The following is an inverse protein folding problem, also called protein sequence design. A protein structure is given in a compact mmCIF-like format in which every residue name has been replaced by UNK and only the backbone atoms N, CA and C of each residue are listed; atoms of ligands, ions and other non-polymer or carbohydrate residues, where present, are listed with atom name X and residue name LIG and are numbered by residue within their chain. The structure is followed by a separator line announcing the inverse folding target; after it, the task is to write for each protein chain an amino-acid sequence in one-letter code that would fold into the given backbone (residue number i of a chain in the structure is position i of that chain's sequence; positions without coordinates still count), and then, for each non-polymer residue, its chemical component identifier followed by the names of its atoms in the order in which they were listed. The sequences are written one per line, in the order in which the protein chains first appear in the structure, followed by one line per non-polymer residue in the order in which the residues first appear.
data_IF_584507333411
#
_entry.id   IF_584507333411
#
_cell.length_a   1.000
_cell.length_b   1.000
_cell.length_c   1.000
_cell.angle_alpha   90.00
_cell.angle_beta   90.00
_cell.angle_gamma   90.00
#
_symmetry.space_group_name_H-M   'P 1'
#
loop_
_entity.id
_entity.type
_entity.pdbx_description
1 polymer ?
#
# COMPACT_ATOMS: atom_id res chain seq x y z
N UNK A 1 20.12 -8.05 -44.03
CA UNK A 1 18.84 -8.12 -44.07
C UNK A 1 17.54 -8.36 -43.07
N UNK A 2 17.18 -7.85 -42.54
CA UNK A 2 16.55 -7.95 -41.40
C UNK A 2 14.89 -8.42 -41.83
N UNK A 3 14.42 -9.62 -42.06
CA UNK A 3 13.59 -9.75 -42.50
C UNK A 3 13.29 -11.13 -41.47
N UNK A 4 12.96 -10.88 -39.74
CA UNK A 4 12.39 -11.29 -38.99
C UNK A 4 11.15 -11.11 -39.07
N UNK A 5 10.53 -11.61 -39.56
CA UNK A 5 9.22 -11.79 -39.99
C UNK A 5 8.19 -11.68 -38.08
N UNK A 6 7.76 -10.74 -37.89
CA UNK A 6 6.57 -10.41 -37.16
C UNK A 6 6.01 -12.11 -36.82
N UNK A 7 5.45 -12.96 -38.06
CA UNK A 7 4.97 -14.18 -37.89
C UNK A 7 5.72 -15.27 -37.13
N UNK A 8 6.81 -14.96 -37.12
CA UNK A 8 7.97 -16.05 -36.85
C UNK A 8 8.45 -15.81 -35.52
N UNK A 9 8.06 -15.32 -34.49
CA UNK A 9 7.99 -14.94 -33.24
C UNK A 9 7.22 -15.84 -32.58
N UNK A 10 8.19 -16.58 -31.68
CA UNK A 10 6.89 -17.52 -30.42
C UNK A 10 6.00 -16.88 -29.51
N UNK A 11 5.14 -17.01 -29.50
CA UNK A 11 3.57 -16.40 -29.45
C UNK A 11 3.12 -16.99 -28.23
N UNK A 12 3.11 -17.06 -26.89
CA UNK A 12 2.13 -17.74 -25.69
C UNK A 12 1.41 -18.30 -26.39
N UNK A 13 0.87 -19.67 -25.75
CA UNK A 13 -0.34 -20.24 -26.26
C UNK A 13 -1.55 -19.47 -25.48
N UNK A 14 -1.49 -19.00 -24.25
CA UNK A 14 -2.26 -18.34 -23.21
C UNK A 14 -1.78 -18.12 -22.10
N UNK A 15 -2.51 -17.78 -21.08
CA UNK A 15 -2.34 -16.93 -20.23
C UNK A 15 -2.69 -17.62 -18.82
N UNK A 16 -1.94 -18.69 -18.14
CA UNK A 16 -2.68 -19.19 -17.12
C UNK A 16 -2.14 -18.24 -15.84
N UNK A 17 -3.55 -17.97 -14.85
CA UNK A 17 -3.32 -17.34 -13.89
C UNK A 17 -3.50 -18.32 -12.48
N UNK A 18 -2.80 -17.96 -12.13
CA UNK A 18 -2.90 -18.68 -10.43
C UNK A 18 -2.75 -17.93 -9.57
N UNK A 19 -4.43 -17.83 -8.69
CA UNK A 19 -4.97 -16.90 -7.82
C UNK A 19 -4.80 -17.93 -6.69
N UNK A 20 -4.31 -17.78 -5.48
CA UNK A 20 -4.64 -17.75 -4.15
C UNK A 20 -5.79 -17.36 -3.77
N UNK A 21 -7.08 -18.50 -3.64
CA UNK A 21 -8.71 -18.05 -3.30
C UNK A 21 -8.39 -17.18 -1.85
N UNK A 22 -7.68 -17.43 -1.25
CA UNK A 22 -7.12 -17.20 0.64
C UNK A 22 -6.76 -15.63 0.49
N UNK A 23 -5.91 -15.43 -0.90
CA UNK A 23 -5.67 -13.96 -0.66
C UNK A 23 -5.65 -12.98 -2.06
N UNK A 24 -6.81 -12.55 -2.02
CA UNK A 24 -7.38 -11.40 -3.28
C UNK A 24 -5.92 -10.38 -3.90
N UNK A 25 -4.97 -10.31 -3.23
CA UNK A 25 -4.15 -9.20 -3.33
C UNK A 25 -2.94 -9.49 -3.89
N UNK A 26 -2.67 -10.86 -4.33
CA UNK A 26 -1.78 -11.36 -5.07
C UNK A 26 -2.35 -12.67 -5.99
N UNK A 27 -1.63 -12.41 -7.34
CA UNK A 27 -1.68 -13.15 -8.22
C UNK A 27 -0.14 -13.50 -9.17
N UNK A 28 -0.44 -14.55 -9.54
CA UNK A 28 0.92 -15.19 -10.46
C UNK A 28 0.26 -15.18 -11.79
N UNK A 29 0.69 -15.10 -12.96
CA UNK A 29 0.58 -14.96 -14.41
C UNK A 29 1.55 -15.77 -14.89
N UNK A 30 1.24 -17.01 -15.41
CA UNK A 30 2.46 -17.58 -16.23
C UNK A 30 2.06 -17.17 -17.64
N UNK A 31 3.36 -16.83 -18.65
CA UNK A 31 3.09 -16.66 -19.70
C UNK A 31 4.12 -17.71 -20.46
N UNK A 32 3.39 -18.58 -21.28
CA UNK A 32 4.25 -19.57 -21.75
C UNK A 32 3.74 -20.12 -23.12
N UNK A 33 4.51 -20.46 -24.34
CA UNK A 33 6.04 -20.21 -24.08
C UNK A 33 6.55 -18.43 -25.08
N UNK A 34 7.59 -17.99 -24.89
CA UNK A 34 8.09 -16.19 -24.88
C UNK A 34 9.07 -16.91 -25.58
N UNK A 35 9.47 -15.83 -26.68
CA UNK A 35 10.82 -15.38 -27.09
C UNK A 35 11.98 -14.95 -26.16
N UNK A 36 13.46 -15.62 -26.13
CA UNK A 36 14.40 -15.12 -25.24
C UNK A 36 14.51 -13.74 -25.15
N UNK A 37 14.29 -13.22 -24.10
CA UNK A 37 14.59 -11.75 -23.76
C UNK A 37 12.85 -11.16 -23.88
N UNK A 38 11.97 -11.53 -24.11
CA UNK A 38 10.52 -10.66 -24.07
C UNK A 38 9.72 -10.95 -22.64
N UNK A 39 10.50 -11.72 -21.97
CA UNK A 39 9.89 -12.29 -20.43
C UNK A 39 10.60 -10.91 -19.93
N UNK A 40 11.59 -10.07 -20.23
CA UNK A 40 12.52 -9.51 -19.36
C UNK A 40 11.27 -8.01 -19.86
N UNK A 41 11.49 -7.99 -20.96
CA UNK A 41 10.79 -6.53 -21.64
C UNK A 41 9.72 -6.81 -21.05
N UNK A 42 8.54 -7.57 -21.44
CA UNK A 42 7.23 -7.55 -20.68
C UNK A 42 7.25 -7.36 -19.26
N UNK A 43 7.70 -8.26 -18.52
CA UNK A 43 8.03 -7.67 -17.00
C UNK A 43 8.03 -6.08 -16.59
N UNK A 44 9.21 -5.77 -17.28
CA UNK A 44 9.42 -4.30 -17.34
C UNK A 44 8.75 -3.37 -17.48
N UNK A 45 7.74 -2.99 -18.99
CA UNK A 45 6.88 -2.56 -19.11
C UNK A 45 5.82 -2.67 -18.37
N UNK A 46 5.13 -3.92 -17.70
CA UNK A 46 4.34 -4.16 -16.99
C UNK A 46 4.75 -3.30 -15.37
N UNK A 47 5.86 -3.65 -15.07
CA UNK A 47 6.18 -2.96 -13.81
C UNK A 47 6.02 -1.35 -13.80
N UNK A 48 6.56 -0.87 -14.89
CA UNK A 48 6.46 0.82 -15.25
C UNK A 48 5.07 1.17 -15.42
N UNK A 49 4.15 0.62 -16.12
CA UNK A 49 2.78 0.66 -16.20
C UNK A 49 1.97 1.09 -14.72
N UNK A 50 2.22 -0.51 -14.36
CA UNK A 50 1.63 -0.12 -12.71
C UNK A 50 1.93 0.42 -11.68
N UNK A 51 3.37 0.54 -11.44
CA UNK A 51 3.97 2.27 -11.13
C UNK A 51 3.42 3.35 -11.36
N UNK A 52 3.29 3.79 -12.68
CA UNK A 52 2.98 5.19 -13.19
C UNK A 52 1.69 5.06 -13.21
N UNK A 53 0.82 4.31 -13.90
CA UNK A 53 -0.18 4.93 -14.13
C UNK A 53 -1.79 4.03 -13.14
N UNK A 54 -1.70 3.39 -12.68
CA UNK A 54 -2.84 2.67 -11.55
C UNK A 54 -3.12 4.32 -10.67
N UNK A 55 -4.09 4.38 -10.33
CA UNK A 55 -4.48 5.49 -9.14
C UNK A 55 -4.55 4.56 -7.72
N UNK A 56 -4.38 5.03 -6.53
CA UNK A 56 -4.74 4.88 -5.48
C UNK A 56 -4.59 5.29 -4.46
N UNK A 57 -5.09 5.30 -3.21
CA UNK A 57 -5.65 6.11 -2.05
C UNK A 57 -3.92 5.98 -1.19
N UNK A 58 -3.75 7.19 -1.24
CA UNK A 58 -2.18 7.33 0.51
C UNK A 58 -3.22 8.01 1.45
N UNK A 59 -2.17 8.72 2.50
CA UNK A 59 -2.72 9.39 3.67
C UNK A 59 -1.14 10.56 3.08
N UNK A 60 -1.97 11.69 2.49
CA UNK A 60 -0.69 12.70 2.30
C UNK A 60 -1.01 13.43 3.52
N UNK A 61 -1.24 13.93 4.72
CA UNK A 61 -1.05 15.33 5.37
C UNK A 61 -1.41 14.42 7.01
N UNK A 62 -1.11 14.59 7.66
CA UNK A 62 -1.43 14.81 9.25
C UNK A 62 -1.38 15.81 10.27
N UNK A 63 -2.58 15.83 11.15
CA UNK A 63 -2.53 16.53 12.22
C UNK A 63 -2.58 16.00 13.37
N UNK A 64 -1.27 16.39 14.22
CA UNK A 64 -2.10 15.67 15.85
C UNK A 64 -1.74 16.83 16.82
N UNK A 65 -2.92 16.82 17.84
CA UNK A 65 -3.21 18.08 18.31
C UNK A 65 -1.67 18.12 19.32
N UNK A 66 -1.75 19.32 19.73
CA UNK A 66 -0.21 19.39 20.18
C UNK A 66 1.41 19.03 19.96
N UNK A 67 0.86 19.03 18.42
CA UNK A 67 2.20 19.13 17.67
C UNK A 67 2.71 20.05 16.94
N UNK A 68 3.76 20.77 16.44
CA UNK A 68 4.26 21.50 16.03
C UNK A 68 4.34 21.46 15.14
N UNK A 69 5.48 20.69 15.28
CA UNK A 69 6.39 19.81 13.91
C UNK A 69 7.08 18.59 13.96
N UNK A 70 7.40 18.19 13.06
CA UNK A 70 7.66 16.09 13.02
C UNK A 70 8.76 15.78 14.02
N UNK A 71 9.71 16.62 14.32
CA UNK A 71 10.69 15.96 15.47
C UNK A 71 9.98 16.39 16.55
N UNK A 72 8.77 17.02 16.86
CA UNK A 72 8.33 16.52 18.15
C UNK A 72 7.57 15.31 19.22
N UNK A 73 7.94 14.98 20.33
CA UNK A 73 7.58 14.08 21.23
C UNK A 73 6.12 14.13 21.38
N UNK A 74 5.67 13.51 21.57
CA UNK A 74 3.79 13.07 22.29
C UNK A 74 4.05 12.77 23.56
N UNK A 75 3.74 13.51 24.98
CA UNK A 75 3.55 13.16 26.18
C UNK A 75 2.67 11.76 26.62
N UNK A 76 3.12 10.76 26.98
CA UNK A 76 2.33 9.88 27.05
C UNK A 76 2.17 8.36 25.68
N UNK A 77 2.95 8.96 24.45
CA UNK A 77 3.21 8.04 22.94
C UNK A 77 4.66 7.73 23.23
N UNK A 78 5.00 6.63 23.01
CA UNK A 78 6.34 5.95 23.18
C UNK A 78 7.39 6.19 22.14
N UNK A 79 6.48 6.22 20.56
CA UNK A 79 7.20 6.82 19.43
C UNK A 79 7.21 8.29 19.46
N UNK A 80 8.23 8.75 18.38
CA UNK A 80 8.39 10.26 17.95
C UNK A 80 6.61 10.52 17.12
N UNK A 81 6.72 11.57 16.56
CA UNK A 81 5.85 11.82 15.60
C UNK A 81 6.33 11.24 13.91
N UNK A 82 7.87 11.14 13.84
CA UNK A 82 8.81 11.10 12.94
C UNK A 82 8.25 9.37 12.68
N UNK A 83 8.32 8.47 13.82
CA UNK A 83 8.15 7.22 13.70
C UNK A 83 6.56 6.62 13.51
N UNK A 84 5.82 8.18 13.91
CA UNK A 84 4.29 7.62 13.55
C UNK A 84 3.91 8.22 12.30
N UNK A 85 4.84 9.02 11.85
CA UNK A 85 4.49 9.47 10.27
C UNK A 85 5.01 8.33 8.79
N UNK A 86 6.08 7.67 9.60
CA UNK A 86 6.79 6.40 8.65
C UNK A 86 5.75 5.29 8.89
N UNK A 87 4.88 4.59 9.90
CA UNK A 87 3.88 4.12 10.15
C UNK A 87 2.73 4.20 9.29
N UNK A 88 2.34 5.74 9.15
CA UNK A 88 0.97 6.06 8.85
C UNK A 88 1.05 6.32 7.62
N UNK A 89 2.46 6.03 6.37
CA UNK A 89 2.99 6.29 5.02
C UNK A 89 2.67 4.57 4.86
N UNK A 90 2.64 3.27 5.96
CA UNK A 90 2.51 2.26 5.81
C UNK A 90 1.45 1.61 5.46
N UNK A 91 0.37 2.01 6.12
CA UNK A 91 -0.88 2.03 5.92
C UNK A 91 -1.41 1.85 4.65
N UNK A 92 -1.96 0.87 4.03
CA UNK A 92 -2.95 0.51 2.71
C UNK A 92 -3.63 1.33 3.06
N UNK A 93 -4.49 2.34 2.10
CA UNK A 93 -5.61 2.83 1.92
C UNK A 93 -6.58 2.83 0.56
N UNK A 94 -8.06 1.70 1.18
CA UNK A 94 -8.94 1.68 -0.35
C UNK A 94 -9.56 2.87 0.49
N UNK A 95 -10.23 4.01 -1.12
CA UNK A 95 -10.87 4.31 -1.30
C UNK A 95 -11.78 4.51 -2.64
N UNK A 96 -13.26 4.45 -2.53
CA UNK A 96 -14.17 4.01 -3.56
C UNK A 96 -14.51 5.44 -4.11
N UNK A 97 -14.39 6.68 -3.44
CA UNK A 97 -15.23 7.79 -3.63
C UNK A 97 -13.89 8.85 -3.93
N UNK A 98 -14.21 9.86 -4.81
CA UNK A 98 -13.37 10.55 -5.24
C UNK A 98 -13.08 12.22 -4.52
N UNK A 99 -11.58 12.37 -4.35
CA UNK A 99 -11.40 13.88 -3.76
C UNK A 99 -10.68 13.20 -2.48
N UNK A 100 -10.48 14.40 -1.47
CA UNK A 100 -9.38 14.35 -0.43
C UNK A 100 -10.61 13.98 0.57
N UNK A 101 -10.32 12.99 1.30
CA UNK A 101 -11.54 12.89 2.86
C UNK A 101 -10.50 13.30 4.15
N UNK A 102 -11.17 13.06 5.17
CA UNK A 102 -10.87 13.18 6.56
C UNK A 102 -10.85 11.96 6.92
N UNK A 103 -10.01 11.25 7.78
CA UNK A 103 -10.10 10.13 8.79
C UNK A 103 -10.11 10.68 9.97
N UNK A 104 -10.28 10.08 11.28
CA UNK A 104 -10.11 11.32 12.64
C UNK A 104 -9.53 9.72 13.25
N UNK A 105 -8.96 9.60 14.20
CA UNK A 105 -8.16 8.30 15.35
C UNK A 105 -8.21 9.64 16.57
N UNK A 106 -9.27 8.74 17.61
CA UNK A 106 -9.29 9.14 19.00
C UNK A 106 -9.28 8.08 19.61
N UNK A 107 -8.00 7.94 20.82
CA UNK A 107 -8.04 6.74 21.63
C UNK A 107 -7.22 7.16 22.61
N UNK A 108 -7.84 6.75 23.84
CA UNK A 108 -6.79 6.90 24.80
C UNK A 108 -6.80 5.56 26.10
N UNK A 109 -5.83 5.90 26.78
CA UNK A 109 -5.30 4.74 27.40
C UNK A 109 -4.23 3.96 27.56
N UNK A 110 -3.50 3.06 27.87
CA UNK A 110 -2.39 2.52 27.55
C UNK A 110 -2.81 1.40 26.60
N UNK A 111 -2.60 1.93 25.08
CA UNK A 111 -3.04 0.99 24.28
C UNK A 111 -2.27 0.73 23.15
N UNK A 112 -2.38 -0.27 22.35
CA UNK A 112 -1.26 -0.19 20.74
C UNK A 112 -2.43 0.57 20.16
N UNK A 113 -2.23 1.54 19.32
CA UNK A 113 -3.16 1.84 18.11
C UNK A 113 -2.67 1.46 16.86
N UNK A 114 -3.48 0.45 16.39
CA UNK A 114 -3.85 -0.03 14.48
C UNK A 114 -4.17 1.29 13.57
N UNK A 115 -4.38 1.18 12.74
CA UNK A 115 -5.09 1.52 11.62
C UNK A 115 -6.39 1.26 11.90
N UNK A 116 -6.65 -0.31 12.14
CA UNK A 116 -8.17 -0.40 12.33
C UNK A 116 -9.20 0.44 13.47
N UNK A 117 -7.88 1.51 14.34
CA UNK A 117 -8.89 2.58 15.41
C UNK A 117 -8.93 3.71 14.88
N UNK A 118 -8.95 3.37 13.16
CA UNK A 118 -9.00 4.88 12.27
C UNK A 118 -10.58 5.01 11.89
N UNK A 119 -11.38 5.78 12.57
CA UNK A 119 -12.90 5.56 12.27
C UNK A 119 -13.29 6.03 10.80
N UNK A 120 -13.42 4.79 10.49
CA UNK A 120 -13.64 4.62 8.96
C UNK A 120 -14.93 5.64 8.87
N UNK A 121 -14.34 6.20 7.68
CA UNK A 121 -16.30 7.50 6.40
C UNK A 121 -16.32 6.46 5.49
N UNK A 122 -17.32 6.71 5.40
CA UNK A 122 -18.06 5.65 4.23
C UNK A 122 -17.35 6.00 2.64
N UNK A 123 -16.68 4.62 2.29
CA UNK A 123 -16.30 4.42 0.98
C UNK A 123 -14.43 4.67 1.65
N UNK A 124 -14.15 4.55 2.66
CA UNK A 124 -12.64 4.30 2.63
C UNK A 124 -12.85 3.19 4.05
N UNK A 125 -11.89 2.07 3.41
CA UNK A 125 -11.62 0.71 4.37
C UNK A 125 -9.47 0.78 4.30
N UNK A 126 -9.44 0.90 5.35
CA UNK A 126 -8.25 0.60 6.35
C UNK A 126 -7.60 -0.89 6.24
N UNK A 127 -6.67 -1.39 6.39
CA UNK A 127 -6.05 -2.47 6.40
C UNK A 127 -5.58 -2.12 8.05
N UNK A 128 -6.18 -3.39 9.22
CA UNK A 128 -6.68 -3.19 10.47
C UNK A 128 -5.41 -3.59 11.23
N UNK A 129 -4.97 -4.56 10.31
CA UNK A 129 -3.40 -4.91 11.32
C UNK A 129 -2.27 -4.05 11.54
N UNK A 130 -1.72 -2.91 10.76
CA UNK A 130 -1.07 -2.21 10.48
C UNK A 130 -1.13 -1.40 11.87
N UNK A 131 0.38 -1.42 12.92
CA UNK A 131 0.54 -0.48 13.85
C UNK A 131 0.74 0.59 13.33
N UNK A 132 0.15 1.65 14.05
CA UNK A 132 0.52 2.96 14.24
C UNK A 132 1.58 3.82 15.61
N UNK A 133 1.25 2.66 16.92
CA UNK A 133 1.92 3.29 18.02
C UNK A 133 2.10 1.88 18.88
N UNK A 134 2.96 1.84 19.18
CA UNK A 134 2.86 0.67 20.49
C UNK A 134 2.65 0.97 22.03
N UNK A 135 1.99 0.13 22.49
CA UNK A 135 1.74 0.71 23.96
C UNK A 135 2.51 0.99 24.73
N UNK A 136 2.19 2.16 25.60
CA UNK A 136 2.94 2.76 26.18
C UNK A 136 2.71 2.52 27.39
N UNK A 137 4.05 1.69 28.52
CA UNK A 137 3.90 1.53 29.41
C UNK A 137 3.74 2.84 30.30
N UNK A 138 2.76 3.58 31.70
CA UNK A 138 2.99 4.16 32.04
C UNK A 138 4.13 4.12 32.99
N UNK A 139 5.23 4.89 32.62
CA UNK A 139 6.26 4.77 33.77
C UNK A 139 5.53 5.54 34.61
N UNK A 140 5.60 4.87 36.15
CA UNK A 140 5.14 5.80 37.42
C UNK A 140 6.39 6.71 38.03
#
# INVERSE_FOLDING_TARGET
MIHKNWHELIKPSGLNLLSDEQNQNYATIVVEPLERGFGLTLGNALRRTLLSSLQGAAITSVKINSVLHEFSSIPGVREDVTDIVLNLKAISVGMEVEGPKRLSLKEQGPKAVTAGDIIETNGINTVSYTHLTLPTKRIV
#
